data_IF_083333166984
#
_entry.id   IF_083333166984
#
_cell.length_a   1.000
_cell.length_b   1.000
_cell.length_c   1.000
_cell.angle_alpha   90.00
_cell.angle_beta   90.00
_cell.angle_gamma   90.00
#
_symmetry.space_group_name_H-M   'P 1'
#
loop_
_entity.id
_entity.type
_entity.pdbx_description
1 polymer ?
#
# COMPACT_ATOMS: atom_id res chain seq x y z
N UNK A 1 17.49 30.35 -0.65
CA UNK A 1 16.95 30.45 -1.70
C UNK A 1 17.34 29.32 -2.83
N UNK A 2 18.98 29.63 -2.28
CA UNK A 2 19.81 28.10 -3.57
C UNK A 2 20.81 27.23 -2.65
N UNK A 3 20.58 26.94 -1.34
CA UNK A 3 21.47 26.29 -0.49
C UNK A 3 21.83 25.16 -1.01
N UNK A 4 20.87 24.62 -1.74
CA UNK A 4 21.80 23.11 -2.23
C UNK A 4 22.80 23.76 -3.60
N UNK A 5 22.48 24.93 -3.93
CA UNK A 5 23.76 25.53 -4.87
C UNK A 5 25.46 25.49 -4.20
N UNK A 6 25.03 26.20 -3.00
CA UNK A 6 25.80 26.33 -1.55
C UNK A 6 26.58 25.29 -1.39
N UNK A 7 25.89 24.42 -0.84
CA UNK A 7 26.33 22.84 -0.56
C UNK A 7 27.04 22.13 -1.51
N UNK A 8 26.51 22.16 -3.09
CA UNK A 8 27.56 21.85 -4.07
C UNK A 8 28.76 22.44 -4.10
N UNK A 9 28.49 23.77 -3.79
CA UNK A 9 30.04 25.13 -4.15
C UNK A 9 30.92 24.42 -3.00
N UNK A 10 30.17 24.16 -1.62
CA UNK A 10 31.24 23.84 -0.37
C UNK A 10 32.15 22.53 -0.82
N UNK A 11 30.86 21.53 -1.29
CA UNK A 11 31.81 20.13 -1.32
C UNK A 11 32.34 20.67 -2.63
N UNK A 12 32.59 20.97 -3.64
CA UNK A 12 33.65 20.89 -4.54
C UNK A 12 34.99 21.84 -3.94
N UNK A 13 34.79 22.60 -3.86
CA UNK A 13 35.59 23.65 -2.90
C UNK A 13 36.41 22.80 -1.85
N UNK A 14 36.27 22.25 -0.90
CA UNK A 14 36.77 21.56 0.03
C UNK A 14 37.66 20.05 -0.49
N UNK A 15 37.78 20.04 -1.74
CA UNK A 15 38.31 18.74 -1.97
C UNK A 15 39.35 19.12 -3.50
N UNK A 16 40.25 19.60 -2.87
CA UNK A 16 41.38 20.04 -4.07
C UNK A 16 42.37 19.69 -4.02
N UNK A 17 42.75 18.67 -3.14
CA UNK A 17 43.86 17.91 -2.90
C UNK A 17 43.60 15.96 -3.35
N UNK A 18 42.91 15.57 -4.16
CA UNK A 18 43.30 14.31 -4.44
C UNK A 18 41.86 14.45 -5.52
N UNK A 19 42.65 14.72 -6.68
CA UNK A 19 42.15 15.01 -8.18
C UNK A 19 41.75 14.19 -8.82
N UNK A 20 42.10 12.61 -8.81
CA UNK A 20 41.39 11.98 -10.20
C UNK A 20 40.60 11.00 -9.95
N UNK A 21 40.73 10.57 -8.28
CA UNK A 21 39.81 9.32 -8.19
C UNK A 21 38.50 9.81 -7.18
N UNK A 22 37.92 10.97 -6.73
CA UNK A 22 37.13 11.87 -6.46
C UNK A 22 36.25 12.09 -8.05
N UNK A 23 36.48 12.93 -8.76
CA UNK A 23 36.09 13.37 -9.81
C UNK A 23 35.53 12.09 -10.65
N UNK A 24 36.21 10.98 -10.60
CA UNK A 24 35.38 9.88 -11.37
C UNK A 24 34.28 9.40 -10.57
N UNK A 25 34.47 9.42 -9.40
CA UNK A 25 33.12 8.74 -8.21
C UNK A 25 32.43 9.81 -7.94
N UNK A 26 32.12 11.10 -8.14
CA UNK A 26 31.14 12.48 -8.18
C UNK A 26 30.56 12.63 -10.09
N UNK A 27 31.06 12.03 -10.31
CA UNK A 27 30.57 11.94 -12.36
C UNK A 27 29.67 11.17 -12.69
N UNK A 28 30.07 9.49 -11.67
CA UNK A 28 29.46 8.31 -12.14
C UNK A 28 28.17 8.47 -10.92
N UNK A 29 28.64 9.37 -9.81
CA UNK A 29 27.14 9.38 -9.11
C UNK A 29 26.33 10.33 -9.40
N UNK A 30 26.76 11.21 -10.16
CA UNK A 30 25.73 12.16 -11.60
C UNK A 30 24.60 11.48 -12.33
N UNK A 31 25.56 10.42 -12.92
CA UNK A 31 25.51 9.42 -14.34
C UNK A 31 24.26 8.72 -13.54
N UNK A 32 24.19 8.05 -12.48
CA UNK A 32 23.35 7.33 -11.76
C UNK A 32 22.34 7.43 -11.00
N UNK A 33 22.00 9.08 -10.99
CA UNK A 33 21.08 9.38 -10.39
C UNK A 33 20.02 10.52 -11.25
N UNK A 34 18.51 10.67 -11.17
CA UNK A 34 18.33 11.85 -11.49
C UNK A 34 17.75 12.59 -10.40
N UNK A 35 18.02 13.83 -10.46
CA UNK A 35 17.56 15.13 -9.72
C UNK A 35 15.96 16.01 -10.22
N UNK A 36 14.70 15.72 -9.83
CA UNK A 36 13.60 16.10 -10.25
C UNK A 36 13.27 17.03 -9.04
N UNK A 37 12.46 17.95 -9.23
CA UNK A 37 11.90 19.38 -8.22
C UNK A 37 10.37 18.94 -8.22
N UNK A 38 10.12 18.88 -6.58
CA UNK A 38 8.23 19.43 -6.30
C UNK A 38 8.24 20.89 -6.75
N UNK A 39 6.91 20.77 -7.14
CA UNK A 39 6.13 22.75 -7.45
C UNK A 39 6.37 23.45 -6.36
N UNK A 40 6.84 23.07 -4.92
CA UNK A 40 7.36 23.67 -3.48
C UNK A 40 8.97 24.01 -3.89
N UNK A 41 9.61 23.47 -4.75
CA UNK A 41 11.18 23.65 -4.85
C UNK A 41 12.33 22.79 -4.36
N UNK A 42 11.28 21.59 -3.89
CA UNK A 42 12.38 20.69 -3.32
C UNK A 42 12.86 19.40 -4.14
N UNK A 43 13.99 19.33 -4.00
CA UNK A 43 14.65 18.47 -4.87
C UNK A 43 14.41 16.91 -4.27
N UNK A 44 14.09 16.22 -5.35
CA UNK A 44 13.86 15.06 -5.14
C UNK A 44 15.31 14.26 -5.78
N UNK A 45 16.28 13.15 -5.09
CA UNK A 45 17.35 12.17 -5.64
C UNK A 45 16.71 11.32 -5.86
N UNK A 46 16.31 10.48 -7.57
CA UNK A 46 16.16 9.22 -8.18
C UNK A 46 17.21 8.85 -8.65
N UNK A 47 17.42 7.36 -8.53
CA UNK A 47 18.31 6.84 -9.49
C UNK A 47 17.65 6.61 -11.01
N UNK A 48 18.70 6.47 -11.93
CA UNK A 48 18.18 6.64 -13.12
C UNK A 48 17.08 6.04 -13.83
N UNK A 49 16.28 5.96 -14.32
CA UNK A 49 15.48 5.35 -14.91
C UNK A 49 14.23 5.37 -13.83
N UNK A 50 14.07 6.13 -12.97
CA UNK A 50 13.06 5.98 -12.26
C UNK A 50 11.76 7.14 -12.77
N UNK A 51 10.67 6.67 -11.86
CA UNK A 51 9.28 6.80 -12.98
C UNK A 51 8.69 8.03 -11.74
N UNK A 52 7.40 8.65 -11.76
CA UNK A 52 6.71 9.40 -11.03
C UNK A 52 5.96 8.33 -9.82
N UNK A 53 6.02 7.08 -10.09
CA UNK A 53 5.62 6.36 -8.95
C UNK A 53 6.77 6.77 -8.29
N UNK A 54 7.68 6.45 -8.27
CA UNK A 54 9.40 5.82 -7.43
C UNK A 54 9.46 8.03 -6.81
N UNK A 55 9.31 8.64 -7.29
CA UNK A 55 8.69 10.35 -7.04
C UNK A 55 8.18 10.35 -6.22
N UNK A 56 6.98 10.21 -5.72
CA UNK A 56 5.63 10.10 -4.82
C UNK A 56 5.81 9.59 -3.91
N UNK A 57 6.85 8.26 -4.04
CA UNK A 57 7.32 7.42 -2.61
C UNK A 57 8.19 8.15 -2.24
N UNK A 58 9.23 8.79 -2.76
CA UNK A 58 10.50 9.25 -2.24
C UNK A 58 10.02 10.33 -1.47
N UNK A 59 9.09 11.08 -1.82
CA UNK A 59 8.69 12.59 -1.12
C UNK A 59 7.68 12.03 -0.25
N UNK A 60 6.48 11.32 -0.15
CA UNK A 60 5.77 10.75 1.70
C UNK A 60 5.16 9.45 0.74
N UNK A 61 5.28 8.22 1.74
CA UNK A 61 4.11 7.34 1.53
C UNK A 61 3.01 7.58 1.01
N UNK A 62 2.11 8.06 2.01
CA UNK A 62 0.98 9.01 1.72
C UNK A 62 0.60 9.42 0.32
N UNK A 63 1.49 10.44 0.04
CA UNK A 63 1.71 11.08 -1.65
C UNK A 63 1.42 9.84 -1.99
N UNK A 64 2.23 8.47 -2.35
CA UNK A 64 2.64 7.44 -3.42
C UNK A 64 1.27 6.70 -3.05
N UNK A 65 1.21 6.43 -1.61
CA UNK A 65 -0.92 5.45 -1.78
C UNK A 65 -2.14 6.00 -2.52
N UNK A 66 -1.74 7.27 -2.31
CA UNK A 66 -3.14 8.03 -2.79
C UNK A 66 -3.03 8.73 -4.50
N UNK A 67 -1.70 8.15 -5.11
CA UNK A 67 -1.44 9.09 -6.46
C UNK A 67 -2.39 8.16 -7.43
N UNK A 68 -2.91 9.26 -8.05
CA UNK A 68 -3.93 9.18 -9.26
C UNK A 68 -2.92 9.58 -11.05
N UNK A 69 -2.79 10.85 -10.60
CA UNK A 69 -2.01 10.81 -12.07
C UNK A 69 -0.59 12.14 -11.47
N UNK A 70 0.32 12.37 -12.41
CA UNK A 70 0.86 13.29 -12.61
C UNK A 70 0.95 13.76 -13.94
N UNK A 71 1.80 14.87 -13.33
CA UNK A 71 2.32 15.90 -14.50
C UNK A 71 3.57 16.28 -14.28
N UNK A 72 4.36 16.28 -15.78
CA UNK A 72 6.04 16.43 -15.72
C UNK A 72 6.11 17.72 -16.61
N UNK A 73 6.75 18.74 -16.03
CA UNK A 73 6.83 20.39 -16.84
C UNK A 73 5.60 20.80 -17.20
N UNK A 74 4.55 20.46 -16.50
CA UNK A 74 3.62 21.00 -16.72
C UNK A 74 2.07 20.64 -17.73
N UNK A 75 3.03 19.46 -17.69
CA UNK A 75 1.80 18.51 -18.85
C UNK A 75 1.67 16.88 -18.37
N UNK A 76 0.52 16.75 -18.41
CA UNK A 76 -0.04 15.51 -18.06
C UNK A 76 0.68 14.18 -18.47
N UNK A 77 1.42 12.89 -18.13
CA UNK A 77 2.11 12.14 -17.88
C UNK A 77 1.85 10.49 -17.73
N UNK A 78 2.05 10.42 -18.62
CA UNK A 78 2.20 8.43 -17.20
C UNK A 78 2.68 8.22 -16.26
N UNK A 79 2.23 7.93 -15.54
CA UNK A 79 2.68 7.34 -14.61
C UNK A 79 4.39 6.61 -14.21
N UNK A 80 4.12 5.56 -15.71
CA UNK A 80 5.57 4.84 -16.03
C UNK A 80 6.46 5.60 -16.94
N UNK A 81 6.33 6.72 -17.12
CA UNK A 81 7.56 7.92 -17.70
C UNK A 81 8.54 8.01 -17.02
N UNK A 82 9.97 7.62 -17.57
CA UNK A 82 11.11 7.78 -17.21
C UNK A 82 11.12 9.06 -17.00
N UNK A 83 11.54 9.53 -15.47
CA UNK A 83 12.43 11.39 -14.92
C UNK A 83 13.64 11.36 -15.57
N UNK A 84 13.74 12.50 -15.78
CA UNK A 84 15.10 13.21 -16.22
C UNK A 84 15.89 14.04 -15.44
N UNK A 85 16.77 14.51 -15.64
CA UNK A 85 17.08 15.37 -14.18
C UNK A 85 16.79 16.73 -14.60
N UNK A 86 16.46 17.75 -13.72
CA UNK A 86 15.53 19.02 -13.81
C UNK A 86 13.98 19.09 -14.20
N UNK A 87 13.46 17.64 -14.53
CA UNK A 87 11.71 17.41 -14.15
C UNK A 87 11.05 18.03 -13.23
N UNK A 88 10.35 19.08 -13.49
CA UNK A 88 9.47 19.39 -12.59
C UNK A 88 8.16 18.48 -12.21
N UNK A 89 8.21 17.76 -11.06
CA UNK A 89 7.04 16.66 -11.00
C UNK A 89 5.77 16.85 -10.32
N UNK A 90 4.70 17.56 -10.40
CA UNK A 90 3.61 17.72 -10.42
C UNK A 90 2.59 16.20 -9.58
N UNK A 91 2.59 15.70 -8.51
CA UNK A 91 1.67 14.54 -8.14
C UNK A 91 0.22 15.27 -8.05
N UNK A 92 -0.04 14.23 -8.30
CA UNK A 92 -2.13 14.35 -8.23
C UNK A 92 -2.36 13.16 -7.37
N UNK A 93 -3.26 13.29 -6.40
CA UNK A 93 -3.45 12.01 -5.39
C UNK A 93 -5.11 12.31 -5.19
N UNK A 94 -5.82 11.20 -4.91
CA UNK A 94 -6.52 11.32 -4.51
C UNK A 94 -6.60 10.23 -2.64
N UNK A 95 -7.91 10.98 -1.63
CA UNK A 95 -8.18 10.49 -1.03
C UNK A 95 -8.23 8.88 -0.90
N UNK A 96 -9.09 8.36 -2.12
CA UNK A 96 -9.83 7.61 -1.83
C UNK A 96 -9.04 6.63 -3.14
N UNK A 97 -8.45 7.05 -3.12
CA UNK A 97 -7.09 5.99 -4.32
C UNK A 97 -6.95 5.38 -3.63
N UNK A 98 -6.43 3.99 -4.14
CA UNK A 98 -5.47 2.77 -3.93
C UNK A 98 -4.35 2.43 -4.86
N UNK A 99 -3.25 2.40 -4.22
CA UNK A 99 -1.47 2.27 -5.30
C UNK A 99 -2.29 0.84 -5.94
N UNK A 100 -1.99 0.85 -6.92
CA UNK A 100 -1.98 -0.90 -7.71
C UNK A 100 -1.37 -1.44 -7.37
N UNK A 101 -0.95 -2.33 -7.37
CA UNK A 101 -0.03 -4.00 -7.04
C UNK A 101 0.47 -3.97 -8.77
N UNK A 102 0.43 -3.52 -9.56
CA UNK A 102 1.18 -3.45 -11.02
C UNK A 102 2.27 -2.74 -10.96
N UNK A 103 1.78 -1.33 -9.98
CA UNK A 103 3.10 -0.28 -9.83
C UNK A 103 4.42 -0.98 -9.45
N UNK A 104 4.30 -2.35 -9.14
CA UNK A 104 5.52 -2.79 -8.19
C UNK A 104 6.84 -2.85 -9.25
N UNK A 105 6.03 -3.45 -10.96
CA UNK A 105 6.89 -3.77 -12.05
C UNK A 105 7.69 -2.23 -12.93
N UNK A 106 6.68 -1.21 -12.56
CA UNK A 106 7.24 -0.09 -12.97
C UNK A 106 7.99 0.77 -12.27
N UNK A 107 8.17 0.24 -10.75
CA UNK A 107 8.47 0.95 -9.83
C UNK A 107 10.35 0.76 -10.21
N UNK A 108 11.27 1.62 -10.03
CA UNK A 108 12.53 1.41 -10.18
C UNK A 108 13.33 1.06 -8.49
N UNK A 109 12.77 1.91 -7.65
CA UNK A 109 13.31 1.97 -5.94
C UNK A 109 12.79 1.06 -5.07
N UNK A 110 13.57 0.40 -4.54
CA UNK A 110 13.27 -0.45 -3.22
C UNK A 110 12.10 -0.02 -1.96
N UNK A 111 12.14 1.24 -1.84
CA UNK A 111 11.36 2.01 -1.61
C UNK A 111 9.87 2.01 -1.77
N UNK A 112 9.76 2.65 -3.21
CA UNK A 112 8.40 2.99 -3.89
C UNK A 112 7.46 0.74 -3.77
N UNK A 113 8.98 0.14 -4.31
CA UNK A 113 8.10 -1.64 -4.31
C UNK A 113 7.77 -2.22 -2.92
N UNK A 114 8.53 -1.80 -1.50
CA UNK A 114 8.32 -1.94 -0.51
C UNK A 114 7.06 -1.55 0.11
N UNK A 115 6.58 -0.57 0.18
CA UNK A 115 5.39 0.15 0.26
C UNK A 115 3.97 0.24 -0.34
N UNK A 116 4.49 -0.53 -1.40
CA UNK A 116 3.13 -1.06 -2.23
C UNK A 116 2.70 -2.09 -1.96
N UNK A 117 3.72 -3.16 -1.74
CA UNK A 117 3.78 -4.60 -1.52
C UNK A 117 3.33 -4.33 0.35
N UNK A 118 3.59 -3.72 0.63
CA UNK A 118 3.11 -3.25 2.41
C UNK A 118 1.98 -2.98 2.43
N UNK A 119 1.37 -2.05 2.24
CA UNK A 119 -0.31 -1.65 1.76
C UNK A 119 -0.97 -2.29 1.67
N UNK A 120 -0.62 -3.33 0.46
CA UNK A 120 -1.15 -4.64 0.33
C UNK A 120 -1.55 -5.95 1.03
N UNK A 121 -0.31 -6.07 1.79
CA UNK A 121 -0.52 -7.01 2.92
C UNK A 121 -1.42 -6.35 4.12
N UNK A 122 -1.26 -5.30 4.29
CA UNK A 122 -1.87 -4.24 5.35
C UNK A 122 -3.42 -4.23 5.55
N UNK A 123 -3.91 -4.11 3.70
CA UNK A 123 -5.31 -4.41 3.44
C UNK A 123 -5.87 -5.96 3.41
N UNK A 124 -5.02 -6.95 3.03
CA UNK A 124 -5.76 -8.05 3.19
C UNK A 124 -5.54 -8.49 4.51
N UNK A 125 -4.62 -8.15 5.41
CA UNK A 125 -4.90 -8.63 6.83
C UNK A 125 -6.00 -7.82 7.72
N UNK A 126 -6.35 -6.37 7.05
CA UNK A 126 -7.10 -6.04 7.87
C UNK A 126 -8.82 -6.75 7.66
N UNK A 127 -8.61 -7.84 6.09
CA UNK A 127 -9.51 -7.95 5.09
C UNK A 127 -10.02 -9.31 6.12
N UNK A 128 -8.99 -9.92 6.41
CA UNK A 128 -9.11 -11.25 7.08
C UNK A 128 -9.60 -10.88 8.42
N UNK A 129 -8.94 -9.52 9.27
CA UNK A 129 -9.94 -9.40 10.48
C UNK A 129 -11.15 -8.69 10.54
N UNK A 130 -11.41 -8.06 9.48
CA UNK A 130 -13.17 -7.73 9.23
C UNK A 130 -13.82 -9.03 8.84
N UNK A 131 -13.40 -10.13 8.37
CA UNK A 131 -14.17 -11.66 8.15
C UNK A 131 -14.28 -12.94 9.38
N UNK A 132 -12.98 -12.06 9.98
CA UNK A 132 -12.97 -13.12 11.05
C UNK A 132 -13.96 -12.01 12.84
N UNK A 133 -14.50 -11.23 12.02
CA UNK A 133 -15.31 -10.70 12.73
C UNK A 133 -16.40 -11.44 13.60
N UNK A 134 -16.13 -12.57 14.64
CA UNK A 134 -16.62 -12.98 15.84
C UNK A 134 -17.33 -13.89 14.83
N UNK A 135 -16.92 -14.71 14.72
CA UNK A 135 -18.03 -15.91 13.90
C UNK A 135 -17.44 -17.07 15.67
N UNK A 136 -18.85 -17.12 16.16
CA UNK A 136 -18.90 -18.36 17.01
C UNK A 136 -19.35 -19.17 16.72
N UNK A 137 -19.16 -20.68 16.83
CA UNK A 137 -19.31 -21.88 16.88
C UNK A 137 -20.13 -22.35 17.60
N UNK A 138 -21.38 -23.00 17.99
CA UNK A 138 -22.18 -22.80 18.90
C UNK A 138 -22.69 -24.19 18.78
N UNK A 139 -22.45 -25.99 19.26
CA UNK A 139 -23.12 -26.91 19.23
C UNK A 139 -24.43 -26.96 20.14
N UNK A 140 -25.47 -27.13 19.54
CA UNK A 140 -26.45 -27.72 20.49
C UNK A 140 -27.22 -28.95 20.14
N UNK A 141 -27.71 -29.76 21.30
CA UNK A 141 -28.32 -30.51 21.42
C UNK A 141 -29.56 -30.48 21.42
N UNK A 142 -30.76 -30.64 20.27
CA UNK A 142 -31.85 -30.64 20.64
C UNK A 142 -32.89 -32.18 20.66
N UNK A 143 -34.06 -31.99 21.34
CA UNK A 143 -34.76 -33.27 21.10
C UNK A 143 -35.59 -33.22 19.41
N UNK A 144 -35.40 -34.63 18.44
CA UNK A 144 -35.73 -34.50 17.42
C UNK A 144 -37.41 -34.27 16.99
N UNK A 145 -37.78 -33.47 17.70
CA UNK A 145 -39.35 -32.93 17.49
C UNK A 145 -39.68 -32.01 16.64
N UNK A 146 -40.89 -31.80 16.10
CA UNK A 146 -40.84 -30.78 14.55
C UNK A 146 -41.15 -29.81 15.53
N UNK A 147 -40.49 -28.30 14.80
CA UNK A 147 -40.14 -26.97 15.31
C UNK A 147 -39.58 -26.98 16.29
N UNK A 148 -38.97 -27.84 16.90
CA UNK A 148 -37.47 -27.51 18.16
C UNK A 148 -36.32 -26.71 17.54
N UNK A 149 -36.03 -26.81 16.11
CA UNK A 149 -35.04 -26.40 15.53
C UNK A 149 -35.60 -24.46 15.54
N UNK A 150 -36.69 -24.46 14.63
CA UNK A 150 -37.25 -23.37 15.04
C UNK A 150 -36.92 -22.08 16.16
N UNK A 151 -37.73 -22.73 17.21
CA UNK A 151 -37.07 -22.06 18.59
C UNK A 151 -35.89 -21.96 18.94
N UNK A 152 -34.41 -22.23 18.73
CA UNK A 152 -33.17 -22.56 18.58
C UNK A 152 -33.03 -21.15 17.56
N UNK A 153 -33.69 -21.38 16.80
CA UNK A 153 -33.16 -20.38 15.47
C UNK A 153 -33.90 -19.21 15.80
N UNK A 154 -34.85 -18.92 16.65
CA UNK A 154 -35.64 -18.10 16.98
C UNK A 154 -34.89 -17.02 17.84
N UNK A 155 -34.59 -18.03 18.96
CA UNK A 155 -33.74 -17.37 19.87
C UNK A 155 -32.11 -16.75 19.97
N UNK A 156 -31.68 -17.28 18.92
CA UNK A 156 -30.44 -16.95 18.35
C UNK A 156 -30.77 -15.15 17.65
N UNK A 157 -31.81 -15.30 17.04
CA UNK A 157 -32.04 -14.00 16.19
C UNK A 157 -32.46 -13.02 17.00
N UNK A 158 -33.53 -13.46 18.08
CA UNK A 158 -33.43 -12.38 19.64
C UNK A 158 -32.34 -11.67 19.80
N UNK A 159 -31.59 -12.89 20.18
CA UNK A 159 -30.23 -12.07 20.88
C UNK A 159 -29.39 -11.05 19.59
N UNK A 160 -29.93 -11.08 18.73
CA UNK A 160 -28.86 -10.14 17.52
C UNK A 160 -28.04 -10.69 16.55
N UNK A 161 -28.18 -11.96 16.92
CA UNK A 161 -27.02 -12.85 16.11
C UNK A 161 -27.10 -13.11 14.89
N UNK A 162 -26.60 -13.34 13.77
CA UNK A 162 -27.30 -14.12 12.49
C UNK A 162 -26.81 -15.41 12.27
N UNK A 163 -27.30 -15.92 11.87
CA UNK A 163 -26.57 -17.75 11.87
C UNK A 163 -26.46 -17.54 10.35
N UNK A 164 -24.91 -17.58 10.19
CA UNK A 164 -24.29 -18.00 8.36
C UNK A 164 -24.36 -18.99 8.28
N UNK A 165 -24.21 -20.03 8.94
CA UNK A 165 -24.20 -21.59 8.94
C UNK A 165 -25.03 -22.57 10.06
N UNK A 166 -25.46 -23.70 9.23
CA UNK A 166 -26.38 -24.75 10.30
C UNK A 166 -25.41 -25.89 9.73
N UNK A 167 -24.95 -26.72 10.55
CA UNK A 167 -24.76 -28.35 10.57
C UNK A 167 -24.70 -29.59 10.64
N UNK A 168 -25.88 -29.91 10.73
CA UNK A 168 -25.74 -31.16 11.50
C UNK A 168 -25.06 -32.24 11.76
N UNK A 169 -24.16 -32.42 12.83
CA UNK A 169 -23.23 -33.11 13.12
C UNK A 169 -23.71 -34.74 13.20
N UNK A 170 -24.92 -34.92 14.28
CA UNK A 170 -25.14 -36.40 14.27
C UNK A 170 -26.82 -36.29 14.78
N UNK A 171 -27.25 -37.05 13.81
CA UNK A 171 -29.02 -37.31 13.73
C UNK A 171 -28.69 -39.01 14.83
N UNK A 172 -29.74 -38.71 15.87
CA UNK A 172 -30.52 -40.05 16.31
C UNK A 172 -31.90 -39.76 16.64
N UNK A 173 -32.82 -40.99 16.86
CA UNK A 173 -33.83 -40.81 16.64
C UNK A 173 -34.84 -40.16 18.07
N UNK A 174 -33.39 -39.87 19.15
CA UNK A 174 -34.47 -39.21 20.09
C UNK A 174 -34.02 -37.47 19.77
N UNK A 175 -32.64 -37.15 19.42
CA UNK A 175 -32.10 -36.14 19.54
C UNK A 175 -31.42 -36.18 18.47
N UNK A 176 -31.08 -34.70 17.85
CA UNK A 176 -30.37 -34.15 16.93
C UNK A 176 -29.08 -33.21 17.23
N UNK A 177 -28.14 -33.02 16.74
CA UNK A 177 -26.63 -32.17 17.42
C UNK A 177 -26.48 -31.10 16.05
N UNK A 178 -26.45 -30.41 16.71
CA UNK A 178 -26.64 -29.02 15.26
C UNK A 178 -25.07 -27.68 15.67
N UNK A 179 -24.19 -27.85 14.86
CA UNK A 179 -23.62 -26.55 14.63
C UNK A 179 -24.14 -25.62 14.09
N UNK A 180 -24.25 -24.38 14.73
CA UNK A 180 -24.53 -22.97 14.22
C UNK A 180 -23.21 -22.12 14.66
N UNK A 181 -22.78 -21.64 13.07
CA UNK A 181 -21.89 -20.76 12.61
C UNK A 181 -22.51 -18.95 13.05
N UNK A 182 -22.49 -18.31 13.97
CA UNK A 182 -23.16 -16.98 14.62
C UNK A 182 -22.48 -15.73 14.10
N UNK A 183 -22.96 -14.32 13.97
CA UNK A 183 -21.98 -13.38 13.65
C UNK A 183 -23.05 -12.26 14.66
#
# INVERSE_FOLDING_TARGET
EYDWLRDLVDIMEKETNTEHSLEYTKLQMFQDNVFCFTPKGEIIKLPRGATPIDFAYAVHTKIGDSLTSCEINGRGSPLQSILKNGDLVNIIGSKNNSPSIQWVSHARTGKARAAIRRYWQNKKSNNLQSEKKYISSICIKIPNIPGKLGEVSSLIGFHQNNIINMEIIKKKEDYLEFIFDIQ
#
